data_IF_027831304698
#
_entry.id   IF_027831304698
#
_cell.length_a   1.000
_cell.length_b   1.000
_cell.length_c   1.000
_cell.angle_alpha   90.00
_cell.angle_beta   90.00
_cell.angle_gamma   90.00
#
_symmetry.space_group_name_H-M   'P 1'
#
loop_
_entity.id
_entity.type
_entity.pdbx_description
1 polymer ?
#
# COMPACT_ATOMS: atom_id res chain seq x y z
N UNK A 1 -0.73 2.64 -19.54
CA UNK A 1 0.44 1.49 -19.34
C UNK A 1 0.76 0.76 -18.55
N UNK A 2 0.52 -0.71 -19.09
CA UNK A 2 0.85 -1.59 -17.85
C UNK A 2 2.56 -2.16 -18.28
N UNK A 3 3.20 -1.51 -16.81
CA UNK A 3 4.48 -2.52 -17.29
C UNK A 3 4.47 -3.70 -17.22
N UNK A 4 5.34 -4.70 -17.82
CA UNK A 4 5.56 -5.40 -17.57
C UNK A 4 5.73 -6.50 -17.05
N UNK A 5 6.93 -5.84 -15.80
CA UNK A 5 6.92 -6.50 -14.24
C UNK A 5 5.84 -6.17 -13.34
N UNK A 6 4.67 -5.71 -13.63
CA UNK A 6 3.84 -5.43 -12.55
C UNK A 6 3.13 -6.85 -12.20
N UNK A 7 3.80 -7.50 -11.00
CA UNK A 7 2.94 -9.00 -10.91
C UNK A 7 1.78 -8.23 -9.60
N UNK A 8 0.21 -8.26 -10.35
CA UNK A 8 -1.00 -7.78 -9.53
C UNK A 8 -0.35 -8.73 -7.66
N UNK A 9 -0.26 -7.85 -6.88
CA UNK A 9 0.89 -7.99 -5.67
C UNK A 9 -0.48 -8.72 -4.18
N UNK A 10 -2.19 -8.25 -4.65
CA UNK A 10 -3.14 -8.89 -4.12
C UNK A 10 -4.46 -7.77 -4.82
N UNK A 11 -5.24 -8.19 -4.37
CA UNK A 11 -6.62 -7.52 -4.34
C UNK A 11 -7.03 -7.10 -2.72
N UNK A 12 -7.82 -5.94 -3.06
CA UNK A 12 -8.17 -5.75 -1.29
C UNK A 12 -8.92 -4.68 -1.77
N UNK A 13 -10.09 -5.09 -0.32
CA UNK A 13 -11.10 -4.29 -0.35
C UNK A 13 -11.27 -3.27 -0.02
N UNK A 14 -11.69 -1.90 -0.22
CA UNK A 14 -11.96 -0.36 0.06
C UNK A 14 -12.46 -0.21 1.27
N UNK A 15 -11.54 -0.03 2.44
CA UNK A 15 -11.75 -0.22 3.64
C UNK A 15 -11.45 1.32 4.25
N UNK A 16 -12.13 1.69 5.19
CA UNK A 16 -12.13 3.07 5.99
C UNK A 16 -11.43 2.76 7.13
N UNK A 17 -11.99 1.80 8.14
CA UNK A 17 -11.81 1.53 9.56
C UNK A 17 -11.13 0.28 10.06
N UNK A 18 -10.64 -0.55 9.10
CA UNK A 18 -9.72 -1.34 9.66
C UNK A 18 -8.29 -1.82 8.80
N UNK A 19 -7.95 -2.41 8.96
CA UNK A 19 -6.61 -2.97 8.18
C UNK A 19 -6.54 -3.99 8.02
N UNK A 20 -6.74 -4.71 6.79
CA UNK A 20 -6.23 -6.05 6.18
C UNK A 20 -5.09 -6.33 5.98
N UNK A 21 -5.08 -7.95 6.28
CA UNK A 21 -3.82 -7.82 6.41
C UNK A 21 -2.63 -8.55 4.92
N UNK A 22 -1.60 -7.63 5.07
CA UNK A 22 -1.16 -7.65 3.77
C UNK A 22 -0.10 -9.37 3.90
N UNK A 23 -0.11 -9.97 2.78
CA UNK A 23 0.28 -11.55 2.42
C UNK A 23 1.59 -11.61 2.05
N UNK A 24 2.03 -10.19 1.34
CA UNK A 24 3.55 -10.69 0.19
C UNK A 24 4.37 -9.89 1.50
N UNK A 25 5.79 -10.58 1.82
CA UNK A 25 6.92 -10.07 2.75
C UNK A 25 7.92 -9.44 1.80
N UNK A 26 8.01 -9.86 0.52
CA UNK A 26 9.15 -9.86 -0.49
C UNK A 26 8.82 -9.13 -1.50
N UNK A 27 8.05 -7.57 -1.12
CA UNK A 27 7.88 -6.65 -1.85
C UNK A 27 8.87 -5.51 -1.36
N UNK A 28 9.44 -4.89 -2.26
CA UNK A 28 9.80 -3.50 -2.02
C UNK A 28 9.29 -2.10 -2.41
N UNK A 29 8.42 -2.80 -3.19
CA UNK A 29 7.19 -1.38 -4.02
C UNK A 29 6.04 -2.17 -3.95
N UNK A 30 5.37 -0.91 -4.36
CA UNK A 30 3.72 -0.72 -4.85
C UNK A 30 3.31 0.01 -5.42
N UNK A 31 2.37 -0.34 -6.47
CA UNK A 31 1.53 0.91 -7.44
C UNK A 31 0.32 0.53 -7.25
N UNK A 32 -0.21 2.13 -6.87
CA UNK A 32 -1.79 1.80 -6.50
C UNK A 32 -2.25 2.53 -7.93
N UNK A 33 -2.58 1.14 -8.52
CA UNK A 33 -3.16 1.48 -10.19
C UNK A 33 -4.55 2.50 -10.07
N UNK A 34 -4.84 2.41 -8.76
CA UNK A 34 -6.56 3.01 -8.67
C UNK A 34 -6.34 4.57 -9.42
N UNK A 35 -7.83 5.00 -9.67
CA UNK A 35 -7.76 6.36 -9.87
C UNK A 35 -8.27 7.15 -8.52
N UNK A 36 -8.59 6.84 -7.54
CA UNK A 36 -8.93 7.39 -6.85
C UNK A 36 -8.53 6.71 -5.62
N UNK A 37 -8.39 7.22 -4.10
CA UNK A 37 -8.59 6.25 -2.93
C UNK A 37 -6.80 5.73 -3.11
N UNK A 38 -6.30 6.33 -1.26
CA UNK A 38 -5.33 6.21 -1.03
C UNK A 38 -4.89 5.26 -0.66
N UNK A 39 -3.66 4.25 -1.09
CA UNK A 39 -3.24 2.59 -0.21
C UNK A 39 -2.39 3.06 1.33
N UNK A 40 -3.04 2.66 2.18
CA UNK A 40 -1.99 2.85 3.27
C UNK A 40 -1.15 1.40 3.90
N UNK A 41 0.09 1.80 4.08
CA UNK A 41 0.69 0.24 4.83
C UNK A 41 1.04 0.41 6.29
N UNK A 42 0.58 -0.60 6.75
CA UNK A 42 0.87 -0.52 7.99
C UNK A 42 2.16 -1.42 8.31
N UNK A 43 3.13 -1.26 9.43
CA UNK A 43 4.46 -1.71 9.39
C UNK A 43 4.47 -2.35 10.59
N UNK A 44 5.19 -3.28 11.34
CA UNK A 44 5.27 -4.37 11.98
C UNK A 44 5.59 -3.19 13.38
N UNK A 45 6.21 -1.87 12.79
CA UNK A 45 6.79 -1.34 14.13
C UNK A 45 5.68 -0.58 14.23
N UNK A 46 4.28 -0.22 13.75
CA UNK A 46 3.10 0.72 13.76
C UNK A 46 2.97 2.23 13.37
N UNK A 47 4.32 2.25 12.77
CA UNK A 47 4.35 3.36 11.38
C UNK A 47 3.48 3.12 10.02
N UNK A 48 3.28 4.00 9.45
CA UNK A 48 2.13 3.63 8.34
C UNK A 48 3.30 4.79 6.79
N UNK A 49 3.00 3.89 5.55
CA UNK A 49 3.63 4.15 4.48
C UNK A 49 2.15 4.85 3.55
N UNK A 50 1.84 5.50 2.39
CA UNK A 50 1.05 5.62 1.32
C UNK A 50 1.23 5.91 0.35
N UNK A 51 0.36 4.92 -1.03
CA UNK A 51 0.66 5.01 -2.00
C UNK A 51 -0.11 5.89 -2.54
N UNK A 52 -0.12 7.36 -2.83
CA UNK A 52 -0.93 7.84 -4.15
C UNK A 52 -1.95 7.42 -5.26
N UNK A 53 -3.40 7.29 -5.41
CA UNK A 53 -3.67 7.07 -6.93
C UNK A 53 -2.81 7.17 -8.09
N UNK A 54 -2.62 6.40 -9.43
CA UNK A 54 -1.40 6.65 -9.82
C UNK A 54 -0.18 6.57 -9.62
N UNK A 55 0.07 6.46 -8.35
CA UNK A 55 1.41 6.64 -7.51
C UNK A 55 2.45 5.17 -7.23
N UNK A 56 3.67 5.33 -7.09
CA UNK A 56 4.09 4.08 -6.70
C UNK A 56 4.72 4.36 -5.21
N UNK A 57 5.04 3.28 -4.42
CA UNK A 57 5.68 4.23 -2.70
C UNK A 57 6.40 2.80 -3.00
N UNK A 58 7.65 3.17 -2.18
CA UNK A 58 8.73 2.31 -1.24
C UNK A 58 7.94 1.39 -0.27
N UNK A 59 7.53 0.26 -0.31
CA UNK A 59 7.65 -0.49 0.82
C UNK A 59 8.89 -0.59 1.63
N UNK A 60 10.13 -0.72 1.02
CA UNK A 60 11.22 -0.82 2.00
C UNK A 60 11.57 0.50 2.47
N UNK A 61 11.41 0.77 3.76
CA UNK A 61 12.00 1.63 4.85
C UNK A 61 12.91 0.58 6.08
N UNK A 62 14.07 1.20 6.21
CA UNK A 62 15.38 1.14 7.38
C UNK A 62 14.23 1.02 8.61
N UNK A 63 14.32 0.55 9.46
CA UNK A 63 13.88 0.65 10.78
C UNK A 63 12.11 0.41 10.86
N UNK A 64 11.30 0.16 9.81
CA UNK A 64 10.03 0.14 10.11
C UNK A 64 9.77 -1.23 10.26
N UNK A 65 10.47 -2.28 9.50
CA UNK A 65 10.15 -3.60 9.36
C UNK A 65 8.96 -4.03 8.40
N UNK A 66 8.58 -5.31 8.46
CA UNK A 66 7.84 -5.55 7.52
C UNK A 66 6.43 -4.91 7.42
N UNK A 67 6.02 -5.33 6.36
CA UNK A 67 4.72 -4.50 6.47
C UNK A 67 3.76 -5.78 6.52
N UNK A 68 2.28 -5.44 7.53
CA UNK A 68 1.32 -6.32 8.09
C UNK A 68 0.38 -6.35 7.49
N UNK A 69 -0.08 -4.73 7.20
CA UNK A 69 -1.67 -4.28 6.82
C UNK A 69 -1.51 -3.95 6.03
N UNK A 70 -2.67 -3.56 5.55
CA UNK A 70 -3.12 -2.46 4.42
C UNK A 70 -4.10 -2.00 4.48
N UNK A 71 -4.71 -0.20 3.95
CA UNK A 71 -6.42 -0.49 4.21
C UNK A 71 -6.23 0.63 2.78
N UNK A 72 -6.97 0.55 1.82
CA UNK A 72 -7.73 1.16 1.10
C UNK A 72 -8.90 2.08 1.29
N UNK A 73 -8.31 3.89 1.61
CA UNK A 73 -9.51 4.46 1.97
C UNK A 73 -9.94 5.62 0.31
N UNK A 74 -11.08 5.61 -0.22
CA UNK A 74 -11.63 5.98 -0.84
C UNK A 74 -11.87 7.23 -1.08
N UNK A 75 -11.12 8.13 -1.74
CA UNK A 75 -11.21 9.71 -1.61
C UNK A 75 -10.67 10.05 -0.92
N UNK A 76 -9.38 9.51 -0.35
CA UNK A 76 -8.13 10.06 0.61
C UNK A 76 -6.98 10.23 -0.38
N UNK A 77 -6.51 11.03 -0.26
CA UNK A 77 -5.20 11.57 -0.50
C UNK A 77 -3.77 10.91 0.85
N UNK A 78 -2.68 10.74 0.35
CA UNK A 78 -1.40 10.62 1.02
C UNK A 78 -1.65 11.70 2.15
N UNK A 79 -2.25 11.92 3.10
CA UNK A 79 -1.52 12.70 4.52
C UNK A 79 -0.56 12.36 5.14
N UNK A 80 0.68 13.43 4.96
CA UNK A 80 1.77 13.87 6.00
C UNK A 80 1.55 13.38 7.35
#
# INVERSE_FOLDING_TARGET
MYEPHQVMVGAYKDVTSYWQTFRRSDVTYVYNARHSGAAYFLYSSGYTSCAEPGRQASLYHRGYGKVTGIRIVTGSRCYA
#
